data_IF_309037796136
#
_entry.id   IF_309037796136
#
_cell.length_a   1.000
_cell.length_b   1.000
_cell.length_c   1.000
_cell.angle_alpha   90.00
_cell.angle_beta   90.00
_cell.angle_gamma   90.00
#
_symmetry.space_group_name_H-M   'P 1'
#
loop_
_entity.id
_entity.type
_entity.pdbx_description
1 polymer ?
#
# COMPACT_ATOMS: atom_id res chain seq x y z
N UNK A 1 0.43 -19.10 -13.48
CA UNK A 1 -0.64 -20.00 -13.00
C UNK A 1 -1.96 -18.93 -12.46
N UNK A 2 -2.99 -19.40 -12.75
CA UNK A 2 -3.96 -17.94 -12.09
C UNK A 2 -4.48 -18.58 -11.04
N UNK A 3 -4.49 -17.61 -10.01
CA UNK A 3 -4.68 -17.51 -8.73
C UNK A 3 -6.10 -18.03 -8.68
N UNK A 4 -7.05 -18.75 -7.78
CA UNK A 4 -8.35 -19.57 -7.45
C UNK A 4 -8.53 -18.10 -6.70
N UNK A 5 -9.65 -17.60 -6.77
CA UNK A 5 -10.43 -16.41 -6.46
C UNK A 5 -12.14 -16.74 -6.37
N UNK A 6 -12.33 -16.71 -4.81
CA UNK A 6 -13.99 -16.97 -4.59
C UNK A 6 -14.41 -15.83 -4.36
N UNK A 7 -15.39 -15.03 -4.99
CA UNK A 7 -16.70 -13.62 -4.71
C UNK A 7 -17.14 -14.23 -3.30
N UNK A 8 -16.88 -13.44 -2.12
CA UNK A 8 -17.60 -13.29 -0.86
C UNK A 8 -18.69 -12.61 -1.08
N UNK A 9 -18.46 -10.98 -1.51
CA UNK A 9 -19.42 -10.60 -1.46
C UNK A 9 -19.03 -9.58 -2.49
N UNK A 10 -19.40 -7.82 -2.41
CA UNK A 10 -19.50 -7.56 -3.76
C UNK A 10 -18.67 -6.35 -3.60
N UNK A 11 -17.41 -6.69 -2.77
CA UNK A 11 -16.37 -5.68 -2.49
C UNK A 11 -15.28 -6.66 -2.06
N UNK A 12 -15.20 -7.91 -1.65
CA UNK A 12 -14.57 -9.16 -1.31
C UNK A 12 -14.43 -10.27 -1.90
N UNK A 13 -13.06 -11.03 -2.55
CA UNK A 13 -12.76 -11.76 -2.96
C UNK A 13 -11.67 -12.72 -1.91
N UNK A 14 -11.87 -13.72 -2.16
CA UNK A 14 -10.89 -15.18 -1.18
C UNK A 14 -10.17 -15.96 -1.90
N UNK A 15 -8.27 -15.78 -1.54
CA UNK A 15 -7.76 -16.65 -2.26
C UNK A 15 -7.98 -18.09 -1.04
N UNK A 16 -8.60 -19.03 -1.69
CA UNK A 16 -8.70 -19.99 -0.88
C UNK A 16 -7.20 -20.94 0.07
N UNK A 17 -7.44 -21.01 1.52
CA UNK A 17 -5.97 -21.59 2.01
C UNK A 17 -5.71 -22.61 1.36
N UNK A 18 -4.40 -22.76 0.94
CA UNK A 18 -3.82 -24.27 0.34
C UNK A 18 -2.72 -24.81 0.82
N UNK A 19 -2.61 -25.65 2.14
CA UNK A 19 -1.90 -26.11 2.78
C UNK A 19 -0.36 -26.55 1.41
N UNK A 20 -1.43 -27.31 0.71
CA UNK A 20 -0.34 -28.09 -0.22
C UNK A 20 0.45 -26.99 -0.72
N UNK A 21 -0.02 -25.90 -1.08
CA UNK A 21 1.33 -24.73 -1.64
C UNK A 21 1.98 -23.60 -0.11
N UNK A 22 2.19 -24.63 1.07
CA UNK A 22 2.71 -23.95 1.88
C UNK A 22 1.98 -22.50 2.82
N UNK A 23 0.44 -22.73 2.07
CA UNK A 23 -0.30 -21.05 2.84
C UNK A 23 -0.39 -21.83 4.12
N UNK A 24 -0.23 -21.12 5.18
CA UNK A 24 -0.65 -20.79 6.41
C UNK A 24 -1.95 -20.24 7.02
N UNK A 25 -2.46 -19.42 6.15
CA UNK A 25 -3.37 -18.82 6.03
C UNK A 25 -3.90 -18.33 4.79
N UNK A 26 -5.75 -18.13 4.66
CA UNK A 26 -6.15 -17.49 3.12
C UNK A 26 -5.74 -16.33 2.95
N UNK A 27 -5.79 -15.75 1.93
CA UNK A 27 -5.53 -14.75 1.38
C UNK A 27 -7.11 -13.36 1.24
N UNK A 28 -7.58 -12.58 1.65
CA UNK A 28 -8.73 -11.32 1.21
C UNK A 28 -8.21 -10.71 -0.12
N UNK A 29 -9.00 -10.41 -0.87
CA UNK A 29 -8.66 -9.31 -1.58
C UNK A 29 -9.39 -8.40 -1.91
N UNK A 30 -9.70 -7.38 -1.22
CA UNK A 30 -11.08 -6.19 -1.23
C UNK A 30 -11.17 -5.80 -2.08
N UNK A 31 -12.43 -5.56 -3.50
CA UNK A 31 -11.90 -5.85 -4.45
C UNK A 31 -13.70 -5.82 -5.31
N UNK A 32 -14.30 -5.08 -6.24
CA UNK A 32 -15.40 -4.99 -6.79
C UNK A 32 -14.84 -5.88 -8.06
N UNK A 33 -16.35 -6.15 -8.97
CA UNK A 33 -16.04 -7.16 -10.37
C UNK A 33 -15.50 -5.98 -11.51
N UNK A 34 -14.84 -4.96 -11.12
CA UNK A 34 -14.44 -4.11 -11.75
C UNK A 34 -13.27 -4.03 -11.91
N UNK A 35 -12.60 -3.88 -10.82
CA UNK A 35 -11.09 -4.12 -10.22
C UNK A 35 -10.71 -5.12 -10.38
N UNK A 36 -11.54 -6.20 -9.93
CA UNK A 36 -10.79 -7.58 -10.00
C UNK A 36 -10.48 -7.61 -11.34
N UNK A 37 -10.74 -7.16 -12.01
CA UNK A 37 -9.91 -7.62 -13.63
C UNK A 37 -8.82 -7.21 -14.12
N UNK A 38 -8.37 -6.03 -13.36
CA UNK A 38 -7.03 -5.18 -13.88
C UNK A 38 -5.96 -6.03 -12.63
N UNK A 39 -6.47 -6.35 -11.37
CA UNK A 39 -5.60 -6.82 -10.76
C UNK A 39 -5.41 -8.18 -10.76
N UNK A 40 -6.18 -9.26 -11.77
CA UNK A 40 -5.78 -10.12 -12.22
C UNK A 40 -4.64 -10.10 -13.61
N UNK A 41 -4.54 -9.07 -13.93
CA UNK A 41 -3.15 -8.75 -14.72
C UNK A 41 -1.60 -8.82 -14.89
N UNK A 42 -1.79 -8.89 -13.45
CA UNK A 42 -0.42 -8.70 -12.82
C UNK A 42 0.23 -9.74 -11.38
N UNK A 43 1.22 -9.71 -11.26
CA UNK A 43 1.60 -10.67 -10.10
C UNK A 43 1.13 -10.87 -8.58
N UNK A 44 0.60 -9.84 -8.43
CA UNK A 44 0.30 -9.28 -6.91
C UNK A 44 -0.62 -10.30 -6.18
N UNK A 45 -1.58 -11.18 -6.87
CA UNK A 45 -2.35 -12.22 -6.30
C UNK A 45 -1.78 -13.22 -6.19
N UNK A 46 -0.32 -13.35 -6.76
CA UNK A 46 0.60 -14.50 -6.17
C UNK A 46 1.41 -13.55 -5.16
N UNK A 47 1.87 -12.51 -4.97
CA UNK A 47 2.41 -11.89 -3.91
C UNK A 47 1.31 -12.51 -2.42
N UNK A 48 0.03 -11.90 -2.69
CA UNK A 48 -1.01 -12.24 -1.60
C UNK A 48 -0.53 -13.73 -1.12
N UNK A 49 -0.49 -14.81 -2.35
CA UNK A 49 -0.02 -16.20 -2.26
C UNK A 49 0.93 -16.38 -1.13
N UNK A 50 2.21 -15.74 -1.61
CA UNK A 50 3.56 -16.51 -1.10
C UNK A 50 3.18 -15.50 0.55
N UNK A 51 2.65 -14.24 1.06
CA UNK A 51 2.67 -13.74 1.84
C UNK A 51 1.79 -14.72 2.77
N UNK A 52 0.87 -15.28 2.66
CA UNK A 52 -0.09 -16.41 3.02
C UNK A 52 0.80 -17.52 4.01
N UNK A 53 1.92 -17.38 3.12
CA UNK A 53 2.72 -18.56 3.68
C UNK A 53 3.90 -18.28 4.90
N UNK A 54 4.00 -17.05 5.18
CA UNK A 54 4.92 -16.35 6.00
C UNK A 54 4.65 -17.01 7.17
N UNK A 55 5.91 -17.23 8.39
CA UNK A 55 5.40 -17.83 9.44
C UNK A 55 5.32 -16.87 10.72
N UNK A 56 4.04 -17.65 11.49
CA UNK A 56 3.26 -16.77 12.71
C UNK A 56 2.07 -15.83 11.98
N UNK A 57 1.76 -15.32 10.64
CA UNK A 57 1.04 -14.76 10.04
C UNK A 57 -0.32 -15.09 10.53
N UNK A 58 -1.19 -13.96 11.09
CA UNK A 58 -2.47 -14.16 11.76
C UNK A 58 -3.61 -13.74 10.93
N UNK A 59 -4.46 -14.82 10.91
CA UNK A 59 -6.27 -13.97 10.06
C UNK A 59 -6.43 -14.62 8.74
N UNK A 60 -5.19 -13.66 7.75
CA UNK A 60 -5.39 -13.64 6.44
C UNK A 60 -3.97 -12.42 5.65
N UNK A 61 -3.67 -13.07 5.07
CA UNK A 61 -2.81 -12.09 4.13
C UNK A 61 -3.64 -11.17 3.29
N UNK A 62 -3.88 -9.72 3.68
CA UNK A 62 -5.03 -9.07 3.05
C UNK A 62 -4.23 -8.05 1.89
N UNK A 63 -5.07 -7.60 1.35
CA UNK A 63 -4.71 -6.69 0.05
C UNK A 63 -5.78 -5.64 -0.29
N UNK A 64 -5.81 -4.49 -0.48
CA UNK A 64 -6.87 -3.20 -0.39
C UNK A 64 -7.13 -3.49 -2.11
N UNK A 65 -8.09 -2.63 -2.37
CA UNK A 65 -8.69 -2.32 -4.07
C UNK A 65 -7.37 -1.72 -4.97
N UNK A 66 -6.46 -1.12 -4.06
CA UNK A 66 -5.29 -0.44 -5.13
C UNK A 66 -4.42 -1.74 -5.10
N UNK A 67 -4.40 -2.80 -5.05
CA UNK A 67 -3.24 -3.61 -5.09
C UNK A 67 -3.01 -4.01 -6.38
N UNK A 68 -1.18 -3.59 -6.32
CA UNK A 68 -0.45 -4.47 -7.26
C UNK A 68 0.88 -4.78 -7.30
N UNK A 69 1.77 -5.05 -8.01
CA UNK A 69 3.23 -5.52 -8.04
C UNK A 69 3.96 -4.85 -7.27
N UNK A 70 4.55 -5.68 -5.90
CA UNK A 70 5.48 -4.74 -5.22
C UNK A 70 6.72 -5.81 -4.95
N UNK A 71 7.63 -5.62 -4.05
CA UNK A 71 8.66 -6.36 -3.97
C UNK A 71 8.52 -7.32 -2.70
N UNK A 72 7.96 -8.20 -3.12
CA UNK A 72 8.07 -9.55 -2.45
C UNK A 72 6.23 -9.56 -1.53
N UNK A 73 5.82 -8.34 -0.91
CA UNK A 73 4.90 -8.18 -0.77
C UNK A 73 4.08 -7.46 -1.92
N UNK A 74 3.03 -7.37 -1.85
CA UNK A 74 1.89 -6.61 -2.65
C UNK A 74 2.00 -5.07 -1.89
N UNK A 75 2.51 -4.01 -3.47
CA UNK A 75 1.33 -2.57 -2.81
C UNK A 75 0.53 -2.49 -2.38
N UNK A 76 -0.23 -1.98 -1.19
CA UNK A 76 -1.63 -2.63 -0.96
C UNK A 76 -1.99 -3.29 -0.36
N UNK A 77 -0.88 -3.94 0.00
CA UNK A 77 -0.49 -5.86 1.25
C UNK A 77 -0.76 -5.18 2.69
N UNK A 78 -1.51 -5.61 3.28
CA UNK A 78 -1.47 -5.93 5.06
C UNK A 78 -1.37 -7.59 5.17
N UNK A 79 -0.12 -7.77 6.53
CA UNK A 79 -0.32 -8.77 7.26
C UNK A 79 0.01 -8.42 8.37
N UNK A 80 -0.42 -9.38 9.09
CA UNK A 80 -0.35 -9.26 11.08
C UNK A 80 0.28 -10.64 10.88
N UNK A 81 1.57 -10.05 11.99
CA UNK A 81 2.59 -11.27 12.60
C UNK A 81 2.33 -11.50 13.71
N UNK A 82 2.25 -12.85 14.33
CA UNK A 82 2.26 -12.88 15.87
C UNK A 82 3.48 -12.30 16.89
N UNK A 83 3.44 -11.60 17.34
CA UNK A 83 5.03 -11.10 18.34
C UNK A 83 6.23 -12.29 18.64
N UNK A 84 5.70 -13.02 19.21
CA UNK A 84 6.16 -14.15 19.27
C UNK A 84 7.05 -15.06 17.90
N UNK A 85 5.96 -15.43 17.53
CA UNK A 85 6.56 -16.54 16.30
C UNK A 85 6.54 -15.89 15.02
N UNK A 86 6.12 -14.50 14.87
CA UNK A 86 6.10 -14.26 13.28
C UNK A 86 7.46 -13.71 12.91
N UNK A 87 7.22 -13.02 11.71
CA UNK A 87 8.62 -12.59 10.93
C UNK A 87 8.40 -10.93 11.02
N UNK A 88 9.47 -10.18 10.78
CA UNK A 88 9.26 -8.83 9.66
C UNK A 88 10.20 -9.14 8.59
N UNK A 89 9.58 -8.61 7.70
CA UNK A 89 9.76 -8.51 6.42
C UNK A 89 9.85 -7.04 5.78
N UNK A 90 11.18 -6.22 5.88
CA UNK A 90 11.53 -5.07 4.96
C UNK A 90 10.29 -4.97 3.93
N UNK A 91 10.33 -6.03 2.96
CA UNK A 91 9.48 -5.94 1.61
C UNK A 91 8.14 -5.68 1.88
N UNK A 92 7.21 -5.93 2.99
CA UNK A 92 6.20 -5.82 3.66
C UNK A 92 6.03 -4.14 3.88
N UNK A 93 7.22 -3.30 4.65
CA UNK A 93 6.89 -2.11 4.78
C UNK A 93 7.01 -1.53 3.55
N UNK A 94 8.40 -1.55 2.71
CA UNK A 94 8.01 -0.57 1.51
C UNK A 94 9.80 -0.20 1.74
N UNK A 95 10.63 0.66 0.94
CA UNK A 95 11.74 1.42 0.44
C UNK A 95 11.28 2.83 1.25
N UNK A 96 10.43 3.27 0.80
CA UNK A 96 9.96 4.75 1.42
C UNK A 96 9.31 4.55 2.45
N UNK A 97 9.55 4.23 3.79
CA UNK A 97 9.80 3.87 5.42
C UNK A 97 8.63 5.47 5.85
N UNK A 98 7.46 4.85 5.94
CA UNK A 98 6.54 6.06 6.62
C UNK A 98 6.52 7.00 5.19
N UNK A 99 5.83 6.84 4.26
CA UNK A 99 5.97 7.59 2.97
C UNK A 99 3.98 7.48 3.72
N UNK A 100 3.97 8.95 3.71
CA UNK A 100 2.08 8.66 3.67
C UNK A 100 1.71 10.53 3.72
N UNK A 101 0.70 10.62 4.24
CA UNK A 101 -0.04 11.75 3.76
C UNK A 101 -0.53 12.83 4.96
N UNK A 102 -0.18 14.41 5.06
CA UNK A 102 -0.64 14.91 6.28
C UNK A 102 -1.37 16.18 4.92
N UNK A 103 -2.52 16.06 6.42
CA UNK A 103 -3.55 17.11 5.85
C UNK A 103 -3.98 18.46 6.48
N UNK A 104 -3.66 19.68 5.94
CA UNK A 104 -3.46 20.67 6.85
C UNK A 104 -4.98 21.88 6.40
N UNK A 105 -5.88 22.21 7.57
CA UNK A 105 -6.44 23.11 7.18
C UNK A 105 -6.48 24.62 7.59
N UNK A 106 -7.23 25.16 6.55
CA UNK A 106 -7.26 26.70 6.97
C UNK A 106 -8.47 27.11 7.12
N UNK A 107 -8.98 28.35 7.54
CA UNK A 107 -10.36 29.27 6.99
C UNK A 107 -10.56 29.30 6.23
N UNK A 108 -9.99 29.89 5.38
CA UNK A 108 -10.35 29.77 4.12
C UNK A 108 -11.10 28.95 3.32
N UNK A 109 -11.92 29.81 1.91
CA UNK A 109 -12.34 28.97 1.43
C UNK A 109 -12.62 28.85 -0.17
N UNK A 110 -13.14 28.21 -0.95
CA UNK A 110 -12.49 28.47 -2.39
C UNK A 110 -12.94 29.80 -3.17
N UNK A 111 -13.62 30.58 -2.50
CA UNK A 111 -13.95 31.90 -3.38
C UNK A 111 -13.04 32.68 -3.06
N UNK A 112 -12.40 32.45 -1.80
CA UNK A 112 -10.99 33.30 -1.24
C UNK A 112 -9.79 33.16 -1.88
N UNK A 113 -9.79 32.11 -2.86
CA UNK A 113 -8.13 31.94 -2.83
C UNK A 113 -8.41 31.13 -4.55
N UNK A 114 -10.17 31.48 -5.03
CA UNK A 114 -9.56 30.53 -6.42
C UNK A 114 -9.39 31.96 -7.91
N UNK A 115 -9.33 33.23 -7.69
CA UNK A 115 -8.03 33.84 -8.15
C UNK A 115 -6.42 33.79 -8.07
N UNK A 116 -6.70 33.44 -7.11
CA UNK A 116 -4.88 33.33 -6.36
C UNK A 116 -4.51 32.07 -6.31
N UNK A 117 -4.60 31.02 -6.59
CA UNK A 117 -4.21 29.55 -6.77
C UNK A 117 -2.65 29.30 -7.37
N UNK A 118 -2.28 30.02 -8.69
CA UNK A 118 -1.46 30.18 -9.39
C UNK A 118 -0.29 30.85 -8.28
N UNK A 119 -1.00 31.84 -8.14
CA UNK A 119 0.36 32.69 -7.22
C UNK A 119 0.78 31.69 -6.02
N UNK A 120 -0.22 31.21 -5.09
CA UNK A 120 0.04 29.86 -4.05
C UNK A 120 0.67 29.13 -4.29
N UNK A 121 0.30 28.01 -5.27
CA UNK A 121 1.27 27.38 -5.72
C UNK A 121 2.59 27.72 -6.07
N UNK A 122 2.75 28.42 -6.77
CA UNK A 122 4.18 28.85 -6.91
C UNK A 122 4.62 29.17 -5.80
N UNK A 123 4.27 29.87 -4.83
CA UNK A 123 5.11 29.70 -3.71
C UNK A 123 4.59 28.55 -2.85
N UNK A 124 4.34 28.12 -2.68
CA UNK A 124 4.65 26.79 -2.46
C UNK A 124 5.89 25.95 -3.03
N UNK A 125 6.15 26.29 -4.06
CA UNK A 125 6.99 25.46 -4.91
C UNK A 125 8.17 25.71 -4.58
N UNK A 126 8.17 27.30 -4.21
CA UNK A 126 9.42 28.28 -3.75
C UNK A 126 9.99 27.80 -2.60
N UNK A 127 9.14 27.69 -1.98
CA UNK A 127 9.48 27.13 0.23
C UNK A 127 9.51 26.01 -0.21
N UNK A 128 8.80 25.03 -0.76
CA UNK A 128 9.31 23.77 -0.66
C UNK A 128 10.23 22.69 -1.93
N UNK A 129 11.56 22.56 -1.45
CA UNK A 129 12.57 22.42 -2.33
C UNK A 129 11.71 20.30 -2.70
N UNK A 130 11.65 20.49 -3.78
CA UNK A 130 11.28 18.78 -4.44
C UNK A 130 12.17 18.67 -5.92
N UNK A 131 12.26 17.52 -6.10
CA UNK A 131 13.10 16.64 -7.05
C UNK A 131 14.06 16.52 -6.59
N UNK A 132 14.63 15.45 -7.54
CA UNK A 132 15.55 14.29 -6.57
C UNK A 132 16.88 14.94 -6.91
N UNK A 133 18.03 14.55 -5.79
CA UNK A 133 18.98 15.43 -5.41
C UNK A 133 18.77 16.92 -5.18
N UNK A 134 18.01 17.51 -4.51
CA UNK A 134 17.33 18.39 -3.87
C UNK A 134 17.47 18.32 -2.26
N UNK A 135 17.97 19.41 -1.72
CA UNK A 135 18.52 19.43 -0.18
C UNK A 135 17.36 20.82 -0.05
N UNK A 136 17.43 20.48 1.65
CA UNK A 136 16.54 21.38 2.53
C UNK A 136 17.16 22.71 2.87
N UNK A 137 16.19 23.68 3.21
CA UNK A 137 16.80 25.04 3.34
C UNK A 137 17.31 24.69 4.91
N UNK A 138 17.40 23.55 5.32
CA UNK A 138 18.63 23.62 7.08
C UNK A 138 19.93 22.47 6.50
N UNK A 139 21.01 23.34 6.86
CA UNK A 139 21.86 22.46 7.44
C UNK A 139 22.12 22.20 8.35
N UNK A 140 22.33 20.67 8.36
CA UNK A 140 22.43 19.80 9.63
C UNK A 140 23.89 19.41 10.01
N UNK A 141 24.45 19.84 10.72
CA UNK A 141 25.85 19.65 11.26
C UNK A 141 25.81 18.27 11.70
N UNK A 142 26.79 17.07 11.42
CA UNK A 142 26.99 15.63 12.78
C UNK A 142 27.79 16.08 13.71
N UNK A 143 26.75 16.06 14.71
CA UNK A 143 27.64 15.92 15.80
C UNK A 143 27.96 14.49 16.10
#
# INVERSE_FOLDING_TARGET
MTTALNKIDDCKYEIPMDRGKGMNVRGIVYSNDELIKGIRDDESLNQVVNVAKLPGIVGASMAMPDIHLGYGFPIGGVAAFDLENGIISPGGVGYDINCGVRLIRTSLNFEQTKHQIKDIVNEIFQNVPSGVGREGKLSLSQN
#
